data_IF_448847115198
#
_entry.id   IF_448847115198
#
_cell.length_a   1.000
_cell.length_b   1.000
_cell.length_c   1.000
_cell.angle_alpha   90.00
_cell.angle_beta   90.00
_cell.angle_gamma   90.00
#
_symmetry.space_group_name_H-M   'P 1'
#
loop_
_entity.id
_entity.type
_entity.pdbx_description
1 polymer ?
#
# COMPACT_ATOMS: atom_id res chain seq x y z
N UNK A 1 50.70 11.72 -20.66
CA UNK A 1 51.42 10.59 -21.27
C UNK A 1 50.40 10.03 -22.13
N UNK A 2 49.04 9.87 -23.04
CA UNK A 2 48.06 8.96 -22.95
C UNK A 2 48.01 8.14 -22.89
N UNK A 3 46.85 7.60 -21.81
CA UNK A 3 46.40 6.00 -22.07
C UNK A 3 46.66 5.09 -23.20
N UNK A 4 46.25 5.35 -23.48
CA UNK A 4 46.38 4.95 -24.84
C UNK A 4 47.48 4.45 -25.81
N UNK A 5 48.46 5.50 -25.63
CA UNK A 5 49.71 5.76 -25.64
C UNK A 5 50.47 4.18 -24.97
N UNK A 6 50.91 4.52 -23.60
CA UNK A 6 51.34 3.64 -22.54
C UNK A 6 50.38 1.99 -22.77
N UNK A 7 48.76 1.91 -22.81
CA UNK A 7 48.39 0.80 -23.78
C UNK A 7 49.21 0.06 -25.15
N UNK A 8 49.56 0.69 -26.10
CA UNK A 8 49.98 0.25 -26.98
C UNK A 8 51.57 0.17 -27.06
N UNK A 9 52.54 0.52 -26.32
CA UNK A 9 54.05 0.26 -25.92
C UNK A 9 53.88 -0.70 -25.06
N UNK A 10 52.86 -0.77 -24.13
CA UNK A 10 52.69 -2.52 -23.33
C UNK A 10 52.17 -3.58 -23.71
N UNK A 11 51.71 -3.08 -24.85
CA UNK A 11 51.42 -4.60 -25.83
C UNK A 11 52.36 -5.00 -26.52
N UNK A 12 52.74 -4.10 -27.36
CA UNK A 12 54.33 -4.20 -28.52
C UNK A 12 55.43 -4.49 -27.14
N UNK A 13 55.57 -4.27 -26.09
CA UNK A 13 56.39 -5.00 -25.58
C UNK A 13 56.42 -6.34 -25.16
N UNK A 14 55.05 -6.56 -24.51
CA UNK A 14 54.62 -8.02 -24.85
C UNK A 14 54.75 -9.00 -25.85
N UNK A 15 54.25 -8.54 -26.74
CA UNK A 15 54.51 -9.45 -28.18
C UNK A 15 55.80 -9.64 -28.80
N UNK A 16 56.36 -8.45 -28.10
CA UNK A 16 57.86 -9.06 -28.91
C UNK A 16 58.74 -10.04 -27.98
N UNK A 17 58.47 -9.88 -26.28
CA UNK A 17 59.15 -11.09 -25.22
C UNK A 17 58.53 -12.54 -26.00
N UNK A 18 57.46 -12.43 -26.13
CA UNK A 18 56.48 -13.77 -26.66
C UNK A 18 56.96 -14.16 -28.16
N UNK A 19 56.96 -13.57 -29.03
CA UNK A 19 57.70 -13.61 -29.91
C UNK A 19 59.38 -14.70 -30.12
N UNK A 20 59.92 -13.70 -28.95
CA UNK A 20 61.13 -13.59 -28.53
C UNK A 20 61.15 -15.56 -28.18
N UNK A 21 60.49 -15.56 -27.14
CA UNK A 21 60.06 -16.69 -26.44
C UNK A 21 59.99 -18.18 -27.70
N UNK A 22 58.89 -17.66 -28.18
CA UNK A 22 58.36 -18.88 -29.31
C UNK A 22 59.96 -19.00 -30.14
N UNK A 23 60.57 -18.04 -30.74
CA UNK A 23 61.97 -18.16 -31.54
C UNK A 23 62.87 -19.06 -31.00
N UNK A 24 63.07 -18.89 -29.16
CA UNK A 24 64.50 -19.38 -28.77
C UNK A 24 64.03 -20.59 -28.15
N UNK A 25 62.54 -20.98 -27.78
CA UNK A 25 62.32 -22.23 -26.54
C UNK A 25 61.65 -22.92 -27.05
N UNK A 26 62.17 -24.60 -27.69
CA UNK A 26 61.18 -25.40 -27.88
C UNK A 26 59.97 -25.48 -26.83
N UNK A 27 60.22 -25.87 -25.18
CA UNK A 27 59.40 -26.06 -24.10
C UNK A 27 58.30 -24.79 -24.54
N UNK A 28 58.39 -23.65 -24.76
CA UNK A 28 57.35 -22.47 -25.15
C UNK A 28 56.78 -23.12 -26.35
N UNK A 29 56.96 -23.38 -27.12
CA UNK A 29 56.32 -23.91 -28.26
C UNK A 29 55.55 -24.66 -28.31
N UNK A 30 55.99 -26.29 -27.06
CA UNK A 30 54.97 -27.03 -26.88
C UNK A 30 53.95 -26.52 -25.80
N UNK A 31 54.26 -25.63 -25.03
CA UNK A 31 53.86 -25.66 -23.84
C UNK A 31 52.26 -24.17 -24.29
N UNK A 32 52.69 -23.88 -25.91
CA UNK A 32 51.50 -22.79 -26.22
C UNK A 32 50.60 -23.51 -27.24
N UNK A 33 51.54 -24.56 -27.48
CA UNK A 33 50.68 -25.61 -28.24
C UNK A 33 49.39 -26.43 -27.70
N UNK A 34 49.62 -26.64 -26.53
CA UNK A 34 48.74 -27.11 -25.50
C UNK A 34 48.18 -26.16 -24.82
N UNK A 35 47.84 -24.94 -24.24
CA UNK A 35 47.86 -24.07 -23.57
C UNK A 35 46.53 -23.64 -24.25
N UNK A 36 46.92 -23.21 -25.91
CA UNK A 36 45.96 -22.33 -26.75
C UNK A 36 44.72 -23.28 -27.13
N UNK A 37 44.90 -24.45 -27.22
CA UNK A 37 43.90 -25.47 -27.84
C UNK A 37 43.00 -26.14 -26.55
N UNK A 38 44.06 -26.12 -25.28
CA UNK A 38 42.73 -26.33 -24.04
C UNK A 38 41.81 -25.06 -23.45
N UNK A 39 42.17 -23.79 -23.65
CA UNK A 39 41.44 -23.03 -23.48
C UNK A 39 40.20 -23.00 -24.86
N UNK A 40 39.51 -23.41 -25.46
CA UNK A 40 38.85 -23.45 -26.66
C UNK A 40 38.35 -24.73 -26.08
N UNK A 41 38.51 -25.46 -24.92
CA UNK A 41 37.81 -26.81 -24.54
C UNK A 41 36.33 -26.57 -23.75
N UNK A 42 35.93 -27.30 -23.49
CA UNK A 42 34.72 -27.24 -21.99
C UNK A 42 35.37 -26.56 -20.67
N UNK A 43 36.38 -26.35 -20.47
CA UNK A 43 37.17 -25.68 -19.26
C UNK A 43 37.42 -24.54 -19.92
N UNK A 44 37.75 -24.31 -20.96
CA UNK A 44 38.23 -23.33 -21.66
C UNK A 44 36.98 -21.99 -20.95
N UNK A 45 35.97 -22.77 -21.33
CA UNK A 45 34.60 -21.55 -20.92
C UNK A 45 35.05 -20.88 -20.20
N UNK A 46 35.26 -20.91 -19.20
CA UNK A 46 35.39 -20.00 -18.05
C UNK A 46 36.41 -18.71 -18.09
N UNK A 47 37.27 -19.12 -18.99
CA UNK A 47 38.38 -18.09 -19.29
C UNK A 47 38.06 -17.23 -20.27
N UNK A 48 36.99 -17.61 -21.08
CA UNK A 48 36.53 -16.98 -22.36
C UNK A 48 35.28 -16.08 -21.76
N UNK A 49 34.52 -16.66 -20.53
CA UNK A 49 33.51 -15.86 -19.91
C UNK A 49 34.50 -14.68 -18.94
N UNK A 50 35.25 -15.01 -18.82
CA UNK A 50 36.08 -14.52 -17.90
C UNK A 50 36.29 -12.53 -18.22
N UNK A 51 37.37 -13.20 -19.66
CA UNK A 51 37.71 -12.49 -20.75
C UNK A 51 36.46 -11.18 -21.39
N UNK A 52 34.95 -11.76 -21.59
CA UNK A 52 34.40 -11.01 -22.10
C UNK A 52 33.55 -10.30 -21.14
N UNK A 53 33.64 -10.80 -19.41
CA UNK A 53 33.47 -9.86 -18.42
C UNK A 53 34.13 -9.13 -17.83
N UNK A 54 35.47 -8.91 -18.69
CA UNK A 54 36.51 -8.09 -18.11
C UNK A 54 36.43 -6.85 -19.13
N UNK A 55 36.10 -7.26 -20.47
CA UNK A 55 36.06 -6.67 -21.66
C UNK A 55 34.54 -4.92 -21.39
N UNK A 56 32.99 -6.05 -20.66
CA UNK A 56 32.57 -5.50 -20.22
C UNK A 56 32.05 -4.41 -19.39
N UNK A 57 33.08 -5.19 -18.17
CA UNK A 57 33.24 -4.34 -17.16
C UNK A 57 33.52 -2.89 -17.35
N UNK A 58 34.36 -2.37 -17.95
CA UNK A 58 34.55 -0.93 -18.13
C UNK A 58 33.93 0.19 -19.26
N UNK A 59 33.17 -0.67 -19.83
CA UNK A 59 32.11 0.10 -20.70
C UNK A 59 30.48 0.02 -20.15
N UNK A 60 29.66 -0.90 -20.67
CA UNK A 60 28.60 -1.24 -20.41
C UNK A 60 27.70 -1.00 -19.54
N UNK A 61 28.62 -1.39 -18.26
CA UNK A 61 28.54 -2.22 -16.92
C UNK A 61 28.55 -0.63 -16.44
N UNK A 62 29.54 0.94 -16.54
CA UNK A 62 29.91 1.72 -15.95
C UNK A 62 29.00 2.91 -16.35
N UNK A 63 28.03 2.68 -17.69
CA UNK A 63 27.39 3.57 -18.26
C UNK A 63 25.94 3.11 -17.47
N UNK A 64 25.28 1.82 -17.10
CA UNK A 64 24.19 1.07 -16.45
C UNK A 64 24.39 1.79 -14.69
N UNK A 65 25.82 1.95 -14.59
CA UNK A 65 25.67 2.26 -12.89
C UNK A 65 25.43 3.70 -13.06
N UNK A 66 26.35 4.71 -14.13
CA UNK A 66 25.63 5.84 -13.94
C UNK A 66 23.86 6.61 -14.28
N UNK A 67 23.52 5.63 -15.24
CA UNK A 67 21.63 5.58 -15.06
C UNK A 67 21.23 4.93 -13.89
N UNK A 68 21.88 4.13 -13.24
CA UNK A 68 20.85 3.89 -11.72
C UNK A 68 21.02 4.87 -10.82
N UNK A 69 22.22 5.47 -10.87
CA UNK A 69 22.23 6.65 -9.55
C UNK A 69 21.58 7.72 -10.00
N UNK A 70 20.92 7.77 -11.56
CA UNK A 70 19.88 8.77 -11.59
C UNK A 70 18.17 8.01 -11.14
N UNK A 71 18.65 6.99 -11.90
CA UNK A 71 17.21 6.17 -11.46
C UNK A 71 16.99 5.79 -9.95
N UNK A 72 17.68 5.91 -9.06
CA UNK A 72 17.66 5.51 -7.32
C UNK A 72 17.17 7.33 -6.90
N UNK A 73 17.53 8.27 -7.59
CA UNK A 73 17.18 9.34 -7.10
C UNK A 73 15.88 9.60 -7.62
N UNK A 74 15.44 9.80 -8.72
CA UNK A 74 14.58 10.18 -8.93
C UNK A 74 13.06 8.83 -8.76
N UNK A 75 13.50 7.70 -7.89
CA UNK A 75 12.62 6.94 -7.21
C UNK A 75 12.41 7.63 -5.78
N UNK A 76 13.86 8.20 -5.16
CA UNK A 76 13.48 9.09 -3.74
C UNK A 76 12.74 9.76 -4.14
N UNK A 77 12.88 10.74 -4.97
CA UNK A 77 11.67 11.93 -5.00
C UNK A 77 10.33 11.10 -5.09
N UNK A 78 9.70 10.10 -5.76
CA UNK A 78 8.59 9.18 -5.92
C UNK A 78 8.34 8.87 -4.55
N UNK A 79 9.21 8.56 -3.57
CA UNK A 79 8.74 7.86 -2.64
C UNK A 79 8.44 9.00 -1.52
N UNK A 80 8.85 10.26 -1.79
CA UNK A 80 9.07 11.52 -0.82
C UNK A 80 7.52 12.08 -0.83
N UNK A 81 7.07 11.80 -2.40
CA UNK A 81 5.90 12.90 -2.64
C UNK A 81 4.66 11.74 -2.37
N UNK A 82 4.64 10.40 -2.59
CA UNK A 82 3.54 9.42 -1.76
C UNK A 82 3.34 9.08 -0.93
N UNK A 83 4.90 9.80 0.25
CA UNK A 83 4.46 9.53 1.71
C UNK A 83 3.91 10.69 1.88
N UNK A 84 3.91 12.38 1.53
CA UNK A 84 3.15 13.27 1.55
C UNK A 84 1.92 13.04 1.44
N UNK A 85 1.39 12.63 -0.07
CA UNK A 85 -0.01 12.82 -0.24
C UNK A 85 -0.40 11.34 0.46
N UNK A 86 -0.02 10.30 0.92
CA UNK A 86 -0.56 9.70 1.87
C UNK A 86 -0.82 10.04 3.31
N UNK A 87 0.13 10.64 3.55
CA UNK A 87 -0.13 11.48 5.11
C UNK A 87 -0.71 13.01 4.75
N UNK A 88 -0.94 13.19 4.03
CA UNK A 88 -2.42 14.32 3.58
C UNK A 88 -3.05 13.83 3.44
N UNK A 89 -3.99 12.36 2.95
CA UNK A 89 -5.10 11.80 2.47
C UNK A 89 -5.29 11.20 3.74
N UNK A 90 -4.58 10.87 4.49
CA UNK A 90 -4.66 10.13 5.85
C UNK A 90 -5.42 11.14 6.97
N UNK A 91 -4.43 12.37 6.99
CA UNK A 91 -5.27 13.65 7.98
C UNK A 91 -6.46 13.76 7.48
N UNK A 92 -7.00 14.68 6.12
CA UNK A 92 -8.13 14.13 5.84
C UNK A 92 -9.13 13.54 5.85
N UNK A 93 -8.95 12.21 5.71
CA UNK A 93 -9.70 11.25 6.06
C UNK A 93 -10.19 10.69 7.58
N UNK A 94 -9.20 10.83 8.27
CA UNK A 94 -9.30 10.53 9.66
C UNK A 94 -9.87 11.76 10.84
N UNK A 95 -9.66 12.50 10.19
CA UNK A 95 -10.04 14.19 10.79
C UNK A 95 -11.56 13.67 11.43
N UNK A 96 -12.53 13.99 10.63
CA UNK A 96 -13.69 13.48 10.76
C UNK A 96 -14.31 12.37 11.51
N UNK A 97 -13.61 11.45 11.75
CA UNK A 97 -13.93 10.15 12.25
C UNK A 97 -13.23 10.45 14.05
N UNK A 98 -12.59 11.84 14.26
CA UNK A 98 -11.67 11.98 15.53
C UNK A 98 -12.67 12.72 16.29
N UNK A 99 -13.36 13.68 15.43
CA UNK A 99 -14.50 14.63 15.91
C UNK A 99 -15.72 13.64 16.08
N UNK A 100 -16.02 12.74 15.50
CA UNK A 100 -17.29 11.98 16.16
C UNK A 100 -16.86 11.36 17.35
N UNK A 101 -15.81 10.57 17.70
CA UNK A 101 -15.40 10.30 18.70
C UNK A 101 -15.41 11.41 19.60
N UNK A 102 -14.88 12.06 19.86
CA UNK A 102 -14.89 13.47 20.68
C UNK A 102 -16.37 13.66 20.95
N UNK A 103 -17.04 14.00 19.79
CA UNK A 103 -18.49 14.50 20.68
C UNK A 103 -18.90 13.45 20.99
N UNK A 104 -19.21 12.07 20.58
CA UNK A 104 -19.28 11.31 21.64
C UNK A 104 -18.62 10.89 22.96
N UNK A 105 -17.42 11.12 23.31
CA UNK A 105 -17.03 10.71 24.85
C UNK A 105 -17.77 12.07 25.63
N UNK A 106 -18.02 13.43 24.94
CA UNK A 106 -18.59 14.42 25.14
C UNK A 106 -19.83 14.36 26.21
N UNK A 107 -20.58 13.86 24.96
CA UNK A 107 -22.16 13.44 25.24
C UNK A 107 -22.17 12.54 26.04
N UNK A 108 -21.39 11.20 26.31
CA UNK A 108 -21.39 10.32 27.51
C UNK A 108 -21.08 11.00 28.32
N UNK A 109 -19.99 11.82 28.24
CA UNK A 109 -20.17 12.28 30.21
C UNK A 109 -21.59 13.23 30.80
N UNK A 110 -21.93 13.92 29.57
CA UNK A 110 -22.95 14.94 29.61
C UNK A 110 -24.22 13.74 30.73
N UNK A 111 -24.64 12.78 29.68
CA UNK A 111 -24.88 12.01 29.96
C UNK A 111 -24.87 11.47 31.33
N UNK A 112 -23.97 10.67 31.74
CA UNK A 112 -23.48 10.31 32.63
C UNK A 112 -23.82 11.33 34.20
N UNK A 113 -23.55 12.80 33.69
CA UNK A 113 -23.96 14.17 34.77
C UNK A 113 -25.25 13.88 35.19
N UNK A 114 -26.06 13.77 34.20
CA UNK A 114 -27.50 14.00 34.05
C UNK A 114 -28.38 13.12 34.39
N UNK A 115 -27.68 11.90 33.96
CA UNK A 115 -28.42 10.72 34.99
C UNK A 115 -28.33 9.98 36.37
N UNK A 116 -26.88 11.13 37.12
CA UNK A 116 -26.57 10.84 37.82
C UNK A 116 -27.93 11.79 39.20
N UNK A 117 -28.03 13.26 38.34
CA UNK A 117 -28.81 14.27 38.74
C UNK A 117 -30.08 13.97 39.00
N UNK A 118 -30.74 13.01 38.17
CA UNK A 118 -31.87 12.46 37.46
C UNK A 118 -32.16 11.21 39.14
N UNK A 119 -30.92 10.71 39.27
CA UNK A 119 -31.15 9.59 40.00
C UNK A 119 -30.91 9.74 41.46
N UNK A 120 -30.49 11.20 41.86
CA UNK A 120 -30.45 11.26 43.47
C UNK A 120 -31.67 12.61 43.24
N UNK A 121 -32.20 13.30 42.52
CA UNK A 121 -33.69 13.41 42.62
C UNK A 121 -34.73 12.33 42.58
N UNK A 122 -34.77 11.23 42.09
CA UNK A 122 -35.27 10.09 42.23
C UNK A 122 -35.71 9.44 43.56
N UNK A 123 -33.96 9.27 44.10
CA UNK A 123 -33.85 8.78 45.44
C UNK A 123 -34.47 9.53 46.74
N UNK A 124 -33.94 10.97 45.99
CA UNK A 124 -35.01 11.87 47.25
C UNK A 124 -36.36 11.55 47.30
N UNK A 125 -37.37 11.64 45.94
CA UNK A 125 -38.87 11.22 45.97
C UNK A 125 -39.34 9.91 46.36
N UNK A 126 -38.30 8.78 46.33
CA UNK A 126 -38.37 7.22 46.72
C UNK A 126 -38.43 7.08 48.43
N UNK A 127 -37.44 8.19 48.99
CA UNK A 127 -37.42 8.14 50.02
C UNK A 127 -38.94 8.61 51.12
N UNK A 128 -39.65 9.74 50.03
CA UNK A 128 -41.07 10.54 50.66
C UNK A 128 -42.12 9.19 50.29
N UNK A 129 -41.66 8.32 49.35
CA UNK A 129 -42.61 7.52 48.82
C UNK A 129 -43.09 6.14 49.27
N UNK A 130 -41.71 5.83 50.15
CA UNK A 130 -41.55 4.70 50.71
C UNK A 130 -41.31 4.66 52.27
N UNK A 131 -42.17 6.31 52.48
CA UNK A 131 -42.24 6.52 54.16
C UNK A 131 -43.81 5.21 54.00
N UNK A 132 -43.60 4.20 55.02
CA UNK A 132 -44.61 3.26 55.19
C UNK A 132 -45.93 3.68 56.10
N UNK A 133 -46.13 4.90 55.48
CA UNK A 133 -47.76 5.26 56.49
C UNK A 133 -49.25 5.39 55.40
N UNK A 134 -49.81 4.18 55.16
CA UNK A 134 -51.01 4.24 55.11
C UNK A 134 -51.43 3.16 53.68
N UNK A 135 -50.72 2.13 53.73
CA UNK A 135 -51.48 1.03 52.65
C UNK A 135 -52.07 0.55 53.85
N UNK A 136 -53.73 0.97 54.31
CA UNK A 136 -54.97 0.13 54.04
C UNK A 136 -56.18 1.21 54.07
N UNK A 137 -56.86 0.30 53.02
CA UNK A 137 -58.25 0.70 52.78
C UNK A 137 -58.03 0.59 51.17
N UNK A 138 -58.15 -0.06 50.46
CA UNK A 138 -59.70 -0.38 49.72
C UNK A 138 -59.50 -1.29 48.53
N UNK A 139 -59.26 -2.73 48.78
CA UNK A 139 -59.75 -3.34 47.76
C UNK A 139 -60.78 -3.72 47.91
N UNK A 140 -62.12 -3.18 47.15
CA UNK A 140 -63.41 -3.47 47.18
C UNK A 140 -63.74 -2.93 45.91
N UNK A 141 -64.08 -3.88 44.58
CA UNK A 141 -65.05 -3.53 43.63
C UNK A 141 -65.44 -2.71 43.13
N UNK A 142 -65.17 -3.39 41.80
CA UNK A 142 -66.22 -3.22 40.53
C UNK A 142 -65.57 -3.33 39.07
N UNK A 143 -65.68 -4.29 38.26
CA UNK A 143 -66.60 -4.36 37.38
C UNK A 143 -66.21 -4.39 35.90
N UNK A 144 -65.86 -5.53 35.25
CA UNK A 144 -66.00 -5.40 33.88
C UNK A 144 -67.38 -4.73 33.49
N UNK A 145 -66.92 -4.40 32.03
CA UNK A 145 -67.77 -5.03 30.74
C UNK A 145 -66.95 -4.55 29.74
N UNK A 146 -67.67 -5.29 28.61
CA UNK A 146 -66.51 -6.08 27.77
C UNK A 146 -65.91 -5.08 26.31
N UNK A 147 -65.34 -5.37 26.10
CA UNK A 147 -64.29 -5.97 25.08
C UNK A 147 -64.66 -5.43 23.30
N UNK A 148 -64.04 -4.50 24.02
CA UNK A 148 -63.55 -3.91 22.11
C UNK A 148 -61.87 -3.93 22.52
N UNK A 149 -61.21 -4.90 21.67
CA UNK A 149 -59.93 -5.13 21.51
C UNK A 149 -59.05 -3.64 21.70
N UNK A 150 -58.07 -3.95 22.36
CA UNK A 150 -57.36 -2.97 22.59
C UNK A 150 -56.10 -2.61 21.41
N UNK A 151 -56.20 -1.04 20.90
CA UNK A 151 -54.87 -0.85 19.83
C UNK A 151 -53.92 -1.53 20.00
N UNK A 152 -53.94 -1.52 21.28
CA UNK A 152 -52.25 -2.56 21.06
C UNK A 152 -52.82 -3.96 20.31
N UNK A 153 -53.64 -4.99 21.01
CA UNK A 153 -53.58 -6.04 20.38
C UNK A 153 -54.37 -6.01 18.73
N UNK A 154 -54.37 -4.79 18.26
CA UNK A 154 -55.29 -4.60 17.03
C UNK A 154 -54.07 -4.90 16.28
N UNK A 155 -52.56 -3.83 16.81
CA UNK A 155 -51.40 -3.95 16.04
C UNK A 155 -50.53 -4.86 16.25
N UNK A 156 -50.70 -5.80 17.30
CA UNK A 156 -49.76 -7.19 17.65
C UNK A 156 -50.54 -7.88 16.60
N UNK A 157 -51.63 -8.76 16.14
CA UNK A 157 -52.10 -9.61 15.16
C UNK A 157 -52.25 -9.15 14.16
N UNK A 158 -51.97 -7.60 13.95
CA UNK A 158 -51.76 -7.29 12.27
C UNK A 158 -50.42 -7.70 11.85
N UNK A 159 -49.16 -7.27 12.77
CA UNK A 159 -48.06 -7.87 12.67
C UNK A 159 -47.41 -9.21 12.50
N UNK A 160 -48.46 -9.95 13.43
CA UNK A 160 -48.69 -11.62 13.21
C UNK A 160 -48.78 -11.93 12.16
N UNK A 161 -49.84 -11.40 11.33
CA UNK A 161 -50.03 -11.49 9.78
C UNK A 161 -49.09 -11.48 8.91
N UNK A 162 -48.41 -10.15 9.36
CA UNK A 162 -47.59 -10.27 8.13
C UNK A 162 -46.57 -11.01 8.36
N UNK A 163 -45.83 -11.92 9.33
CA UNK A 163 -44.71 -12.88 9.46
C UNK A 163 -45.47 -14.05 8.71
N UNK A 164 -46.75 -14.67 8.57
CA UNK A 164 -47.28 -15.83 8.39
C UNK A 164 -47.39 -15.80 6.58
N UNK A 165 -47.10 -14.78 5.57
CA UNK A 165 -47.24 -14.66 4.23
C UNK A 165 -45.95 -15.84 4.11
N UNK A 166 -45.84 -17.16 3.25
CA UNK A 166 -44.71 -17.80 2.69
C UNK A 166 -43.91 -16.65 2.00
N UNK A 167 -43.14 -16.22 2.21
CA UNK A 167 -42.17 -15.71 0.96
C UNK A 167 -42.03 -17.03 -0.05
N UNK A 168 -42.48 -16.64 -0.97
CA UNK A 168 -42.29 -17.83 -2.06
C UNK A 168 -41.10 -17.57 -2.47
N UNK A 169 -39.82 -18.36 -2.38
CA UNK A 169 -38.70 -18.62 -2.15
C UNK A 169 -38.10 -18.84 -3.90
N UNK A 170 -37.93 -17.45 -4.25
CA UNK A 170 -37.18 -17.26 -5.37
C UNK A 170 -35.59 -16.35 -4.56
N UNK A 171 -35.55 -17.91 -4.29
CA UNK A 171 -33.76 -17.91 -4.70
C UNK A 171 -33.16 -17.06 -4.39
N UNK A 172 -32.63 -16.69 -3.30
CA UNK A 172 -30.97 -15.98 -3.25
C UNK A 172 -29.76 -16.96 -3.65
N UNK A 173 -30.03 -16.47 -4.79
CA UNK A 173 -28.60 -16.60 -5.33
C UNK A 173 -27.68 -15.52 -5.12
N UNK A 174 -26.75 -15.43 -4.76
CA UNK A 174 -25.73 -14.56 -4.27
C UNK A 174 -25.18 -13.76 -6.13
N UNK A 175 -25.68 -12.49 -5.77
CA UNK A 175 -25.70 -11.57 -7.63
C UNK A 175 -24.25 -11.97 -7.00
N UNK A 176 -23.09 -11.97 -7.84
CA UNK A 176 -22.05 -11.31 -8.12
C UNK A 176 -22.34 -9.67 -8.46
N UNK A 177 -21.70 -9.08 -7.08
CA UNK A 177 -21.21 -7.59 -7.90
C UNK A 177 -20.42 -8.06 -9.12
N UNK A 178 -21.16 -7.71 -10.44
CA UNK A 178 -20.71 -7.18 -11.70
C UNK A 178 -19.90 -6.10 -11.69
N UNK A 179 -18.98 -6.03 -11.07
CA UNK A 179 -17.59 -4.94 -11.21
C UNK A 179 -17.95 -4.98 -12.83
N UNK A 180 -18.50 -3.98 -13.34
CA UNK A 180 -18.05 -3.62 -14.77
C UNK A 180 -17.26 -3.24 -15.05
N UNK A 181 -15.58 -3.70 -14.85
CA UNK A 181 -14.45 -3.40 -15.20
C UNK A 181 -14.69 -3.80 -16.84
N UNK A 182 -14.56 -3.06 -17.13
CA UNK A 182 -13.67 -3.10 -18.23
C UNK A 182 -12.31 -2.95 -18.24
N UNK A 183 -11.86 -3.98 -18.08
CA UNK A 183 -10.03 -4.25 -18.34
C UNK A 183 -9.97 -4.55 -19.98
N UNK A 184 -10.34 -3.03 -20.70
CA UNK A 184 -9.47 -2.85 -21.99
C UNK A 184 -7.73 -2.96 -21.60
N UNK A 185 -7.23 -3.79 -22.18
CA UNK A 185 -5.88 -3.89 -21.48
C UNK A 185 -5.05 -3.30 -22.11
N UNK A 186 -5.17 -1.94 -21.75
CA UNK A 186 -4.13 -0.90 -21.19
C UNK A 186 -4.21 -0.43 -20.33
N UNK A 187 -2.52 -0.95 -20.21
CA UNK A 187 -2.27 -0.20 -18.36
C UNK A 187 -2.30 1.24 -18.69
N UNK A 188 -2.29 1.93 -17.42
CA UNK A 188 -2.28 3.50 -18.10
C UNK A 188 -0.93 3.40 -18.22
N UNK A 189 -0.90 3.84 -19.00
CA UNK A 189 0.54 4.85 -19.25
C UNK A 189 1.25 5.58 -18.66
N UNK A 190 2.60 4.98 -18.08
CA UNK A 190 3.05 5.80 -17.10
C UNK A 190 3.06 7.20 -17.21
N UNK A 191 2.60 7.81 -16.41
CA UNK A 191 2.31 9.34 -16.35
C UNK A 191 4.12 9.95 -16.70
N UNK A 192 4.29 10.78 -17.85
CA UNK A 192 5.77 10.80 -17.86
C UNK A 192 6.36 12.12 -17.07
N UNK A 193 6.78 11.51 -15.91
CA UNK A 193 7.46 12.06 -14.80
C UNK A 193 8.45 13.09 -15.91
N UNK A 194 8.17 14.29 -16.05
CA UNK A 194 9.07 15.07 -16.67
C UNK A 194 10.48 15.88 -16.39
N UNK A 195 11.08 14.74 -15.87
CA UNK A 195 12.35 15.26 -15.62
C UNK A 195 13.15 15.56 -16.09
N UNK A 196 13.21 16.81 -16.70
CA UNK A 196 14.18 17.41 -17.93
C UNK A 196 15.80 17.68 -17.33
N UNK A 197 16.71 16.98 -17.73
CA UNK A 197 17.94 16.79 -17.69
C UNK A 197 18.51 17.66 -17.52
N UNK A 198 19.17 18.74 -16.59
CA UNK A 198 19.94 19.33 -16.73
C UNK A 198 19.87 20.37 -14.79
N UNK A 199 18.69 20.14 -14.10
CA UNK A 199 18.78 20.58 -12.38
C UNK A 199 18.55 19.92 -11.65
N UNK A 200 18.97 19.80 -10.42
CA UNK A 200 18.90 19.43 -9.32
C UNK A 200 17.96 18.90 -8.68
N UNK A 201 16.90 20.02 -9.00
CA UNK A 201 15.68 20.72 -8.12
C UNK A 201 14.02 19.84 -9.11
N UNK A 202 14.06 18.10 -9.36
CA UNK A 202 13.01 17.76 -8.93
C UNK A 202 12.17 17.32 -7.48
N UNK A 203 13.01 17.40 -6.45
CA UNK A 203 12.56 17.40 -5.47
C UNK A 203 11.62 18.61 -4.72
N UNK A 204 11.18 19.82 -5.29
CA UNK A 204 10.77 20.97 -5.27
C UNK A 204 9.93 21.57 -5.77
N UNK A 205 8.35 21.29 -5.79
CA UNK A 205 7.39 21.54 -5.63
C UNK A 205 5.88 20.92 -6.37
N UNK A 206 4.79 21.05 -5.96
CA UNK A 206 3.63 20.21 -6.50
C UNK A 206 3.57 20.65 -8.11
N UNK A 207 2.83 20.03 -9.48
CA UNK A 207 3.32 20.16 -10.64
C UNK A 207 1.96 21.19 -10.65
N UNK A 208 2.25 22.43 -10.89
CA UNK A 208 1.75 23.47 -12.27
C UNK A 208 1.67 22.82 -13.20
N UNK A 209 1.08 22.12 -14.32
CA UNK A 209 1.20 22.24 -15.76
C UNK A 209 0.17 23.08 -16.09
N UNK A 210 1.23 24.18 -16.58
CA UNK A 210 0.80 25.30 -17.08
C UNK A 210 0.20 24.65 -18.33
N UNK A 211 -1.52 24.46 -18.45
CA UNK A 211 -1.67 24.36 -19.93
C UNK A 211 -1.54 25.86 -20.74
N UNK A 212 -0.48 25.17 -21.82
CA UNK A 212 0.00 26.60 -22.91
C UNK A 212 -1.04 26.06 -24.31
N UNK A 213 -1.67 26.90 -24.13
CA UNK A 213 -2.75 27.18 -25.72
C UNK A 213 -1.53 26.94 -26.76
#
# INVERSE_FOLDING_TARGET
MNITETRKVQLSYGLAVTALGWATSPHFRCASLLVVPKLFGKEGRVYILSLVLAAIYNGPVANIWHNLEEVTRSLGCVAELQVNHSRMLWHVSTAPLRKVMEDMAVSGQMLNSEVQNISDAFMGLNEEVASKAGYNLRQSRSAKPQLAPSTQQLYETKTKLRCNTPVYSSRWVPRPLRMERGWDGTWPDPQPLCCRRSTARCCRSPPTCLQSS
#
